data_IF_012003007268
#
_entry.id   IF_012003007268
#
_cell.length_a   1.000
_cell.length_b   1.000
_cell.length_c   1.000
_cell.angle_alpha   90.00
_cell.angle_beta   90.00
_cell.angle_gamma   90.00
#
_symmetry.space_group_name_H-M   'P 1'
#
loop_
_entity.id
_entity.type
_entity.pdbx_description
1 polymer ?
#
# COMPACT_ATOMS: atom_id res chain seq x y z
N UNK A 1 -8.10 24.95 -35.82
CA UNK A 1 -7.90 23.76 -35.31
C UNK A 1 -8.85 22.51 -35.29
N UNK A 2 -8.55 21.36 -35.31
CA UNK A 2 -8.82 20.43 -36.25
C UNK A 2 -9.74 19.73 -34.62
N UNK A 3 -11.00 19.61 -34.60
CA UNK A 3 -11.97 18.87 -33.91
C UNK A 3 -11.69 17.57 -34.17
N UNK A 4 -11.58 17.05 -32.23
CA UNK A 4 -11.13 15.86 -32.67
C UNK A 4 -11.92 14.58 -31.54
N UNK A 5 -12.98 13.96 -31.58
CA UNK A 5 -13.45 13.29 -30.78
C UNK A 5 -13.13 12.60 -30.04
N UNK A 6 -12.88 12.56 -28.49
CA UNK A 6 -12.14 11.28 -27.52
C UNK A 6 -13.42 10.74 -27.18
N UNK A 7 -13.29 9.31 -26.62
CA UNK A 7 -13.78 8.84 -25.78
C UNK A 7 -13.38 8.79 -24.43
N UNK A 8 -14.32 9.54 -23.65
CA UNK A 8 -13.23 9.44 -22.01
C UNK A 8 -14.13 9.23 -21.33
N UNK A 9 -13.62 9.89 -19.72
CA UNK A 9 -14.47 10.25 -18.85
C UNK A 9 -14.96 11.34 -18.10
N UNK A 10 -16.14 11.89 -17.85
CA UNK A 10 -15.95 12.99 -16.93
C UNK A 10 -14.87 13.76 -16.20
N UNK A 11 -14.75 13.02 -15.53
CA UNK A 11 -13.35 13.69 -14.63
C UNK A 11 -12.28 13.86 -15.53
N UNK A 12 -11.77 13.19 -16.69
CA UNK A 12 -11.04 13.59 -17.06
C UNK A 12 -10.59 14.56 -18.17
N UNK A 13 -12.08 15.11 -18.65
CA UNK A 13 -12.82 16.21 -19.16
C UNK A 13 -12.57 17.12 -18.09
N UNK A 14 -12.78 17.23 -16.85
CA UNK A 14 -12.54 18.38 -15.88
C UNK A 14 -11.34 18.58 -16.06
N UNK A 15 -10.57 17.61 -15.77
CA UNK A 15 -9.26 17.91 -15.62
C UNK A 15 -8.20 18.25 -16.84
N UNK A 16 -8.91 18.23 -17.96
CA UNK A 16 -8.33 18.76 -19.68
C UNK A 16 -8.03 20.51 -18.93
N UNK A 17 -9.10 21.14 -18.25
CA UNK A 17 -9.36 22.09 -18.33
C UNK A 17 -7.79 23.06 -17.63
N UNK A 18 -7.48 22.51 -16.47
CA UNK A 18 -6.11 22.88 -16.23
C UNK A 18 -4.97 22.58 -16.74
N UNK A 19 -5.09 21.65 -17.93
CA UNK A 19 -3.54 21.75 -18.83
C UNK A 19 -3.38 22.34 -19.42
N UNK A 20 -2.04 22.83 -19.22
CA UNK A 20 -1.08 23.74 -19.93
C UNK A 20 -1.36 23.33 -21.78
N UNK A 21 -1.59 24.56 -22.78
CA UNK A 21 -2.01 24.15 -23.91
C UNK A 21 -0.73 23.27 -24.63
N UNK A 22 0.61 23.13 -24.01
CA UNK A 22 1.49 22.27 -25.01
C UNK A 22 1.07 20.72 -24.95
N UNK A 23 0.51 20.26 -23.64
CA UNK A 23 0.16 19.21 -23.52
C UNK A 23 -0.67 18.61 -24.02
N UNK A 24 -0.66 17.59 -25.09
CA UNK A 24 -2.23 16.55 -26.13
C UNK A 24 -3.24 16.02 -24.54
N UNK A 25 -4.43 16.08 -24.85
CA UNK A 25 -5.08 15.52 -24.17
C UNK A 25 -4.65 13.88 -23.81
N UNK A 26 -4.38 13.49 -24.91
CA UNK A 26 -4.04 12.18 -24.13
C UNK A 26 -2.75 11.65 -22.94
N UNK A 27 -2.33 12.40 -22.81
CA UNK A 27 -1.45 12.23 -22.05
C UNK A 27 -1.73 12.25 -20.60
N UNK A 28 -3.60 12.25 -20.46
CA UNK A 28 -4.34 12.55 -19.15
C UNK A 28 -5.44 11.47 -19.68
N UNK A 29 -5.53 10.98 -20.61
CA UNK A 29 -6.43 10.04 -20.87
C UNK A 29 -6.29 8.41 -20.18
N UNK A 30 -6.28 8.65 -19.17
CA UNK A 30 -5.73 7.35 -18.28
C UNK A 30 -5.83 7.41 -17.51
N UNK A 31 -5.58 6.69 -16.32
CA UNK A 31 -5.43 6.10 -14.90
C UNK A 31 -4.11 7.13 -14.13
N UNK A 32 -4.54 7.90 -13.80
CA UNK A 32 -3.18 8.59 -12.90
C UNK A 32 -3.00 8.72 -11.59
N UNK A 33 -2.11 7.37 -11.02
CA UNK A 33 -1.79 7.47 -10.18
C UNK A 33 -0.61 8.29 -9.71
N UNK A 34 0.22 7.90 -8.66
CA UNK A 34 1.45 8.48 -8.21
C UNK A 34 2.31 9.16 -9.16
N UNK A 35 2.64 7.86 -10.04
CA UNK A 35 3.63 7.46 -10.75
C UNK A 35 3.68 8.61 -12.26
N UNK A 36 2.36 8.22 -12.79
CA UNK A 36 1.82 8.61 -13.78
C UNK A 36 2.01 10.38 -13.34
N UNK A 37 1.32 10.73 -12.32
CA UNK A 37 0.95 12.08 -12.27
C UNK A 37 2.86 12.55 -12.32
N UNK A 38 3.83 12.00 -11.88
CA UNK A 38 5.66 12.52 -11.42
C UNK A 38 5.78 12.59 -13.38
N UNK A 39 5.20 11.54 -14.26
CA UNK A 39 5.44 11.57 -15.31
C UNK A 39 5.01 12.53 -16.20
N UNK A 40 3.86 12.96 -16.11
CA UNK A 40 2.88 14.07 -16.85
C UNK A 40 3.71 14.96 -16.21
N UNK A 41 3.94 15.61 -14.60
CA UNK A 41 4.70 16.84 -14.85
C UNK A 41 5.99 17.04 -15.09
N UNK A 42 7.06 16.00 -15.35
CA UNK A 42 8.19 15.59 -16.41
C UNK A 42 8.01 16.57 -17.70
N UNK A 43 6.78 15.32 -17.91
CA UNK A 43 6.25 15.63 -19.23
C UNK A 43 5.80 17.38 -19.92
N UNK A 44 5.25 18.09 -19.10
CA UNK A 44 4.84 19.38 -18.97
C UNK A 44 6.54 19.62 -19.15
N UNK A 45 7.28 19.50 -17.90
CA UNK A 45 8.20 20.47 -17.62
C UNK A 45 8.96 20.53 -19.19
N UNK A 46 9.25 19.70 -19.87
CA UNK A 46 9.93 19.84 -21.66
C UNK A 46 9.36 20.28 -22.56
N UNK A 47 8.08 19.82 -22.54
CA UNK A 47 7.01 20.80 -23.48
C UNK A 47 6.56 22.27 -23.45
N UNK A 48 6.29 22.37 -22.33
CA UNK A 48 5.05 23.92 -21.79
C UNK A 48 7.24 24.52 -20.92
N UNK A 49 7.95 24.17 -20.22
CA UNK A 49 8.66 25.12 -19.58
C UNK A 49 8.11 24.96 -18.31
N UNK A 50 9.36 25.42 -17.53
CA UNK A 50 9.18 25.91 -15.93
C UNK A 50 8.14 26.77 -15.39
N UNK A 51 7.95 27.99 -16.21
CA UNK A 51 7.04 28.41 -15.53
C UNK A 51 5.03 27.90 -15.63
N UNK A 52 4.94 27.57 -16.98
CA UNK A 52 3.62 26.59 -16.89
C UNK A 52 3.23 25.50 -16.33
N UNK A 53 4.77 24.53 -15.70
CA UNK A 53 4.46 23.77 -15.46
C UNK A 53 4.86 24.03 -13.82
N UNK A 54 4.95 24.71 -13.14
CA UNK A 54 4.69 25.31 -11.77
C UNK A 54 3.25 25.71 -11.33
N UNK A 55 2.35 26.51 -12.58
CA UNK A 55 1.31 26.78 -12.47
C UNK A 55 0.41 25.45 -12.30
N UNK A 56 0.60 25.09 -13.70
CA UNK A 56 -0.25 23.43 -13.84
C UNK A 56 0.14 22.30 -12.37
N UNK A 57 1.42 22.36 -12.06
CA UNK A 57 1.13 21.92 -10.76
C UNK A 57 0.41 22.18 -9.52
N UNK A 58 0.40 23.50 -9.30
CA UNK A 58 -0.55 24.65 -7.88
C UNK A 58 -2.10 23.87 -8.66
N UNK A 59 -2.38 23.96 -9.58
CA UNK A 59 -4.02 23.84 -10.32
C UNK A 59 -3.93 22.76 -10.45
N UNK A 60 -3.53 21.40 -10.32
CA UNK A 60 -3.62 20.70 -10.02
C UNK A 60 -3.62 20.23 -8.73
N UNK A 61 -2.69 20.48 -7.92
CA UNK A 61 -2.77 20.10 -6.35
C UNK A 61 -4.47 20.84 -5.43
N UNK A 62 -4.56 22.34 -6.52
CA UNK A 62 -5.72 22.33 -5.70
C UNK A 62 -6.89 22.03 -6.13
N UNK A 63 -7.04 21.52 -7.72
CA UNK A 63 -7.90 20.56 -8.09
C UNK A 63 -8.62 19.43 -7.32
N UNK A 64 -7.07 18.85 -7.18
CA UNK A 64 -7.39 17.39 -6.20
C UNK A 64 -8.37 17.91 -4.60
N UNK A 65 -7.49 18.65 -4.22
CA UNK A 65 -8.10 19.24 -2.69
C UNK A 65 -9.42 19.43 -2.70
N UNK A 66 -10.14 20.44 -4.05
CA UNK A 66 -11.24 20.63 -4.03
C UNK A 66 -12.53 19.40 -3.98
N UNK A 67 -11.88 18.44 -5.13
CA UNK A 67 -12.50 16.87 -5.69
C UNK A 67 -12.82 16.52 -4.51
N UNK A 68 -11.51 16.07 -4.18
CA UNK A 68 -11.28 15.04 -2.30
C UNK A 68 -12.28 15.71 -1.45
N UNK A 69 -12.41 16.99 -1.23
CA UNK A 69 -13.38 17.68 -0.12
C UNK A 69 -14.62 17.03 -0.57
N UNK A 70 -15.00 17.76 -1.86
CA UNK A 70 -16.42 17.22 -2.28
C UNK A 70 -16.99 15.86 -2.65
N UNK A 71 -15.76 14.99 -2.81
CA UNK A 71 -16.28 13.78 -2.89
C UNK A 71 -16.50 12.68 -1.85
N UNK A 72 -16.00 13.67 -0.30
CA UNK A 72 -16.39 13.08 0.75
C UNK A 72 -15.44 11.77 1.24
N UNK A 73 -14.49 11.67 0.86
CA UNK A 73 -13.69 10.26 0.97
C UNK A 73 -13.37 10.21 2.66
N UNK A 74 -13.82 8.98 2.92
CA UNK A 74 -13.66 8.73 4.26
C UNK A 74 -12.96 7.43 5.17
N UNK A 75 -12.68 7.62 6.02
CA UNK A 75 -12.69 6.23 6.34
C UNK A 75 -13.41 5.57 7.65
N UNK A 76 -13.80 4.19 7.16
CA UNK A 76 -14.72 3.97 8.38
C UNK A 76 -13.71 2.67 9.28
N UNK A 77 -14.16 2.08 9.80
CA UNK A 77 -13.68 0.23 10.32
C UNK A 77 -14.26 -0.68 9.68
N UNK A 78 -15.52 -0.52 9.06
CA UNK A 78 -16.22 -1.09 8.07
C UNK A 78 -15.77 -1.59 6.77
N UNK A 79 -14.71 -0.64 6.19
CA UNK A 79 -13.59 -0.25 5.05
C UNK A 79 -12.85 -1.56 4.95
N UNK A 80 -12.42 -1.74 5.98
CA UNK A 80 -11.29 -2.84 6.48
C UNK A 80 -11.81 -3.96 6.36
N UNK A 81 -11.71 -4.65 5.39
CA UNK A 81 -12.49 -6.32 4.84
C UNK A 81 -11.40 -7.12 4.66
N UNK A 82 -11.79 -7.90 6.06
CA UNK A 82 -10.93 -9.05 6.36
C UNK A 82 -11.14 -10.08 5.11
N UNK A 83 -10.10 -10.95 4.61
CA UNK A 83 -10.61 -11.94 3.49
C UNK A 83 -11.39 -13.04 4.40
N UNK A 84 -12.00 -13.58 3.23
CA UNK A 84 -12.99 -14.80 3.75
C UNK A 84 -11.72 -16.22 3.64
N UNK A 85 -10.72 -15.76 3.00
CA UNK A 85 -9.67 -16.69 3.09
C UNK A 85 -8.32 -17.15 3.96
N UNK A 86 -9.04 -16.16 5.01
CA UNK A 86 -7.78 -15.57 5.83
C UNK A 86 -7.49 -16.81 6.38
N UNK A 87 -8.65 -17.48 7.00
CA UNK A 87 -8.42 -18.54 8.03
C UNK A 87 -8.26 -19.73 7.74
N UNK A 88 -7.97 -20.66 6.32
CA UNK A 88 -7.66 -21.29 5.59
C UNK A 88 -6.61 -21.57 5.45
N UNK A 89 -6.07 -19.86 5.11
CA UNK A 89 -4.27 -19.89 4.35
C UNK A 89 -3.85 -20.22 5.93
N UNK A 90 -4.26 -19.68 7.17
CA UNK A 90 -3.54 -20.15 8.25
C UNK A 90 -3.39 -21.48 8.76
N UNK A 91 -4.74 -21.64 8.48
CA UNK A 91 -4.59 -23.01 8.97
C UNK A 91 -3.77 -24.34 8.44
N UNK A 92 -3.51 -23.93 6.53
CA UNK A 92 -2.72 -24.69 5.87
C UNK A 92 -1.09 -24.56 6.53
N UNK A 93 -1.24 -22.87 6.93
CA UNK A 93 0.47 -22.79 7.19
C UNK A 93 0.76 -23.32 8.42
N UNK A 94 -0.46 -23.60 9.48
CA UNK A 94 0.14 -24.06 11.00
C UNK A 94 -0.25 -25.86 10.46
N UNK A 95 -0.51 -26.59 9.51
CA UNK A 95 -0.84 -27.55 9.12
C UNK A 95 1.11 -28.15 8.41
N UNK A 96 1.78 -27.65 8.10
CA UNK A 96 2.91 -27.33 7.65
C UNK A 96 4.22 -27.12 8.47
N UNK A 97 4.10 -26.05 9.28
CA UNK A 97 4.90 -25.62 10.37
C UNK A 97 4.99 -27.01 11.76
N UNK A 98 3.57 -27.27 11.96
CA UNK A 98 3.76 -28.80 12.46
C UNK A 98 4.58 -30.46 12.27
N UNK A 99 4.86 -29.92 10.55
CA UNK A 99 4.84 -31.30 9.87
C UNK A 99 6.48 -30.72 10.36
N UNK A 100 7.21 -29.87 10.15
CA UNK A 100 8.45 -29.25 10.28
C UNK A 100 8.91 -29.88 11.81
N UNK A 101 7.91 -29.41 12.78
CA UNK A 101 8.48 -29.67 14.20
C UNK A 101 8.16 -31.08 14.26
N UNK A 102 7.40 -31.84 14.07
CA UNK A 102 7.99 -33.46 13.52
C UNK A 102 8.83 -34.20 13.26
N UNK A 103 9.89 -33.26 12.23
CA UNK A 103 10.74 -33.35 11.54
C UNK A 103 12.04 -33.33 12.33
N UNK A 104 11.69 -32.12 12.83
CA UNK A 104 12.59 -32.04 13.78
C UNK A 104 12.49 -32.32 15.07
N UNK A 105 11.81 -32.90 15.83
CA UNK A 105 11.67 -34.05 16.74
C UNK A 105 12.21 -35.53 16.34
N UNK A 106 12.21 -35.92 14.95
CA UNK A 106 12.41 -37.19 14.74
C UNK A 106 14.03 -37.19 14.53
N UNK A 107 14.98 -36.06 14.27
CA UNK A 107 16.07 -35.77 13.63
C UNK A 107 16.57 -35.58 12.80
N UNK A 108 15.51 -35.18 11.66
CA UNK A 108 15.60 -35.07 10.21
C UNK A 108 16.00 -33.76 10.18
N UNK A 109 16.06 -32.73 10.60
CA UNK A 109 16.18 -31.64 10.32
C UNK A 109 17.00 -30.24 11.60
N UNK A 110 17.85 -30.13 11.79
CA UNK A 110 18.69 -28.86 12.28
C UNK A 110 17.81 -28.35 13.08
N UNK A 111 18.05 -27.40 13.70
CA UNK A 111 17.58 -26.07 14.67
C UNK A 111 17.55 -25.33 13.11
N UNK A 112 18.47 -24.71 13.24
CA UNK A 112 18.62 -23.73 11.90
C UNK A 112 17.57 -23.84 10.87
N UNK A 113 17.57 -25.46 10.85
CA UNK A 113 16.78 -25.36 9.26
C UNK A 113 15.51 -25.32 9.74
N UNK A 114 14.76 -25.91 11.18
CA UNK A 114 13.68 -25.95 11.23
C UNK A 114 13.36 -23.96 11.17
N UNK A 115 14.36 -23.73 12.00
CA UNK A 115 13.85 -21.95 12.08
C UNK A 115 13.61 -21.08 10.67
N UNK A 116 14.40 -21.35 9.65
CA UNK A 116 14.30 -20.90 8.67
C UNK A 116 13.32 -21.25 7.59
N UNK A 117 13.31 -22.20 7.76
CA UNK A 117 11.82 -23.11 7.12
C UNK A 117 10.30 -22.22 8.10
N UNK A 118 10.16 -22.43 9.18
CA UNK A 118 9.06 -21.75 9.66
C UNK A 118 8.84 -20.52 9.37
N UNK A 119 10.09 -20.04 9.30
CA UNK A 119 10.10 -18.36 8.86
C UNK A 119 9.50 -17.93 7.25
N UNK A 120 10.04 -18.81 6.42
CA UNK A 120 9.52 -18.85 5.21
C UNK A 120 7.99 -19.68 5.14
N UNK A 121 7.82 -20.40 5.35
CA UNK A 121 6.35 -21.08 5.64
C UNK A 121 5.13 -19.50 6.57
N UNK A 122 6.01 -18.72 7.32
CA UNK A 122 4.86 -17.71 7.49
C UNK A 122 5.34 -16.06 7.16
N UNK A 123 5.90 -16.36 6.01
CA UNK A 123 6.28 -15.41 5.26
C UNK A 123 5.37 -15.66 3.93
N UNK A 124 5.66 -16.94 3.24
CA UNK A 124 4.60 -16.92 2.24
C UNK A 124 3.18 -17.43 2.57
N UNK A 125 2.58 -17.41 3.60
CA UNK A 125 0.89 -17.30 4.28
C UNK A 125 0.99 -16.09 4.26
N UNK A 126 1.57 -14.65 5.25
CA UNK A 126 1.32 -13.69 5.18
C UNK A 126 1.35 -12.83 3.48
N UNK A 127 2.36 -13.10 2.58
CA UNK A 127 2.24 -12.63 1.16
C UNK A 127 0.63 -12.99 0.71
N UNK A 128 0.04 -14.80 0.90
CA UNK A 128 -1.22 -15.11 0.44
C UNK A 128 -1.99 -14.46 0.77
N UNK A 129 -2.10 -13.98 2.24
CA UNK A 129 -3.50 -13.49 2.91
C UNK A 129 -3.15 -11.78 2.19
N UNK A 130 -2.30 -11.24 2.06
CA UNK A 130 -2.10 -9.74 1.55
C UNK A 130 -2.33 -9.81 0.01
N UNK A 131 -2.20 -10.88 -0.78
CA UNK A 131 -2.89 -10.92 -1.74
C UNK A 131 -4.31 -11.00 -2.23
N UNK A 132 -4.48 -12.15 -1.37
CA UNK A 132 -5.62 -12.16 -0.96
C UNK A 132 -6.78 -11.44 -0.63
N UNK A 133 -6.41 -10.34 0.67
CA UNK A 133 -6.75 -9.24 0.73
C UNK A 133 -6.94 -7.71 -0.43
N UNK A 134 -6.20 -7.93 -1.39
CA UNK A 134 -5.75 -6.79 -1.86
C UNK A 134 -6.52 -7.01 -3.16
N UNK A 135 -7.33 -8.56 -3.56
CA UNK A 135 -8.30 -8.83 -4.74
C UNK A 135 -9.49 -8.79 -4.55
N UNK A 136 -9.48 -8.91 -2.66
CA UNK A 136 -11.64 -8.33 -2.41
C UNK A 136 -11.68 -7.36 -2.20
N UNK A 137 -10.45 -6.60 -1.80
CA UNK A 137 -10.57 -4.73 -1.62
C UNK A 137 -10.97 -4.17 -2.94
N UNK A 138 -9.92 -4.59 -3.79
CA UNK A 138 -10.09 -4.25 -5.62
C UNK A 138 -11.34 -4.27 -6.31
N UNK A 139 -12.52 -4.93 -5.87
CA UNK A 139 -13.31 -5.18 -6.76
C UNK A 139 -14.66 -5.19 -5.83
N UNK A 140 -15.96 -5.05 -6.34
CA UNK A 140 -17.18 -5.40 -5.30
C UNK A 140 -18.00 -5.56 -6.99
N UNK A 141 -19.11 -5.69 -6.62
CA UNK A 141 -20.10 -6.91 -7.22
C UNK A 141 -21.44 -6.03 -7.07
N UNK A 142 -21.56 -5.24 -7.98
CA UNK A 142 -23.04 -4.84 -8.26
C UNK A 142 -23.47 -5.14 -9.13
N UNK A 143 -25.11 -4.81 -9.19
CA UNK A 143 -26.33 -5.37 -9.01
C UNK A 143 -26.67 -3.62 -10.24
N UNK A 144 -26.67 -4.29 -11.83
CA UNK A 144 -26.67 -3.33 -13.02
C UNK A 144 -28.67 -3.00 -12.87
N UNK A 145 -28.84 -2.06 -13.54
CA UNK A 145 -30.19 -1.43 -13.77
C UNK A 145 -31.12 -2.66 -14.19
N UNK A 146 -30.41 -3.84 -14.88
CA UNK A 146 -31.02 -4.84 -15.60
C UNK A 146 -30.97 -6.24 -14.57
N UNK A 147 -30.45 -5.83 -13.08
CA UNK A 147 -30.74 -7.05 -12.40
C UNK A 147 -29.37 -8.09 -12.20
N UNK A 148 -28.33 -7.60 -12.97
CA UNK A 148 -27.20 -8.32 -13.04
C UNK A 148 -26.09 -8.41 -12.01
N UNK A 149 -25.86 -8.86 -11.49
CA UNK A 149 -24.27 -8.63 -10.90
C UNK A 149 -23.13 -8.30 -11.94
N UNK A 150 -22.55 -7.68 -11.77
CA UNK A 150 -21.36 -7.16 -12.51
C UNK A 150 -20.48 -6.68 -11.64
N UNK A 151 -19.20 -7.40 -11.69
CA UNK A 151 -18.30 -7.22 -10.96
C UNK A 151 -17.35 -5.58 -11.65
N UNK A 152 -17.10 -4.82 -10.56
CA UNK A 152 -16.66 -3.27 -10.69
C UNK A 152 -15.26 -3.06 -10.00
N UNK A 153 -14.28 -2.07 -10.29
CA UNK A 153 -13.77 -1.82 -9.33
C UNK A 153 -14.40 -1.09 -8.38
N UNK A 154 -13.71 -1.47 -6.99
CA UNK A 154 -14.13 -0.58 -5.74
C UNK A 154 -14.16 0.39 -5.39
N UNK A 155 -14.97 0.82 -4.68
CA UNK A 155 -14.83 2.88 -4.45
C UNK A 155 -14.67 2.45 -2.72
N UNK A 156 -14.04 1.57 -2.07
CA UNK A 156 -13.73 1.60 -0.75
C UNK A 156 -12.67 2.77 -1.16
N UNK A 157 -12.76 3.10 0.14
CA UNK A 157 -12.15 4.31 0.43
C UNK A 157 -10.62 3.69 1.28
N UNK A 158 -9.85 2.91 1.40
CA UNK A 158 -8.78 2.19 1.88
C UNK A 158 -8.16 1.75 0.23
N UNK A 159 -8.86 1.11 0.05
CA UNK A 159 -8.33 0.48 -1.73
C UNK A 159 -7.90 1.90 -2.45
N UNK A 160 -8.95 3.19 -2.48
CA UNK A 160 -8.63 3.91 -3.58
C UNK A 160 -7.32 4.95 -2.86
N UNK A 161 -7.22 5.00 -1.99
CA UNK A 161 -6.09 5.55 -1.55
C UNK A 161 -4.82 5.13 -1.40
N UNK A 162 -4.87 3.88 -1.52
CA UNK A 162 -3.05 2.44 -1.29
C UNK A 162 -2.92 2.69 -2.98
N UNK A 163 -4.12 1.82 -3.66
CA UNK A 163 -3.81 2.07 -5.28
C UNK A 163 -3.56 3.27 -6.05
N UNK A 164 -3.80 4.67 -5.44
CA UNK A 164 -3.65 5.98 -6.24
C UNK A 164 -1.70 6.13 -5.73
N UNK A 165 -1.61 5.67 -4.22
CA UNK A 165 -0.17 6.00 -4.36
C UNK A 165 -0.51 7.64 -3.50
N UNK A 166 -2.05 7.96 -2.74
CA UNK A 166 -2.14 9.01 -2.04
C UNK A 166 -1.72 9.38 -0.36
N UNK A 167 -2.01 7.51 0.02
CA UNK A 167 -1.55 7.72 1.30
C UNK A 167 -1.77 6.13 1.89
N UNK A 168 -1.23 5.37 2.56
CA UNK A 168 -0.80 4.28 2.92
C UNK A 168 0.00 3.11 1.74
N UNK A 169 0.64 2.19 2.16
CA UNK A 169 0.93 0.86 1.46
C UNK A 169 -0.12 -0.29 1.44
N UNK A 170 0.40 -1.36 0.67
CA UNK A 170 -0.03 -2.35 0.67
C UNK A 170 0.10 -3.06 2.22
N UNK A 171 1.40 -3.12 2.24
CA UNK A 171 1.72 -3.48 3.62
C UNK A 171 1.15 -2.77 5.22
N UNK A 172 0.67 -1.50 4.72
CA UNK A 172 0.35 -1.14 6.12
C UNK A 172 -1.52 -1.93 6.36
N UNK A 173 -2.24 -1.39 4.70
CA UNK A 173 -3.20 -2.25 4.99
C UNK A 173 -3.39 -3.84 5.02
N UNK A 174 -2.31 -4.65 5.17
CA UNK A 174 -2.34 -5.60 5.95
C UNK A 174 -2.19 -5.59 7.16
N UNK A 175 -1.55 -4.74 8.04
CA UNK A 175 -1.81 -5.31 8.91
C UNK A 175 -3.36 -4.15 9.83
N UNK A 176 -3.76 -4.12 8.95
CA UNK A 176 -5.21 -3.45 9.37
C UNK A 176 -6.37 -4.47 8.93
N UNK A 177 -5.96 -5.30 8.01
CA UNK A 177 -7.19 -5.75 7.78
C UNK A 177 -6.78 -7.20 7.33
N UNK A 178 -5.77 -7.44 7.01
CA UNK A 178 -4.93 -9.10 6.73
C UNK A 178 -4.38 -9.72 8.03
N UNK A 179 -3.31 -9.94 7.79
CA UNK A 179 -2.40 -10.58 9.20
C UNK A 179 -1.21 -9.82 9.62
N UNK A 180 -0.67 -9.17 10.41
CA UNK A 180 -0.04 -8.47 10.88
C UNK A 180 1.48 -9.32 10.73
N UNK A 181 1.70 -10.50 10.97
CA UNK A 181 3.04 -11.59 10.38
C UNK A 181 4.16 -11.62 11.80
N UNK A 182 5.37 -11.95 11.21
CA UNK A 182 6.40 -12.15 11.67
C UNK A 182 7.16 -10.72 12.41
N UNK A 183 7.18 -10.79 13.43
CA UNK A 183 8.12 -9.95 14.45
C UNK A 183 9.44 -9.78 14.43
N UNK A 184 10.15 -8.78 14.57
CA UNK A 184 11.68 -8.20 14.66
C UNK A 184 12.44 -8.61 16.19
N UNK A 185 12.83 -9.14 16.91
CA UNK A 185 13.36 -8.83 18.17
C UNK A 185 14.40 -7.26 17.92
N UNK A 186 14.81 -6.45 19.02
CA UNK A 186 15.78 -5.60 18.73
C UNK A 186 17.38 -6.15 18.16
N UNK A 187 17.64 -7.14 18.50
CA UNK A 187 18.53 -8.01 17.98
C UNK A 187 18.58 -7.92 16.39
N UNK A 188 17.33 -7.91 15.97
CA UNK A 188 17.23 -8.22 14.12
C UNK A 188 16.89 -9.59 14.28
N UNK A 189 17.05 -10.79 14.95
CA UNK A 189 16.61 -11.52 14.88
C UNK A 189 14.60 -11.79 15.03
N UNK A 190 14.10 -13.00 13.86
CA UNK A 190 13.07 -12.94 13.99
C UNK A 190 12.10 -13.96 14.88
N UNK A 191 11.26 -13.34 14.91
CA UNK A 191 10.47 -14.04 16.18
C UNK A 191 9.47 -15.10 15.66
N UNK A 192 9.91 -16.36 15.38
CA UNK A 192 8.97 -17.50 15.14
C UNK A 192 7.77 -17.78 15.07
N UNK A 193 7.11 -17.16 16.06
CA UNK A 193 5.31 -17.21 16.20
C UNK A 193 5.02 -15.64 15.68
N UNK A 194 4.32 -15.88 14.80
CA UNK A 194 3.33 -14.89 13.85
C UNK A 194 2.74 -14.36 14.87
N UNK A 195 2.12 -13.06 14.24
CA UNK A 195 0.90 -12.34 14.84
C UNK A 195 0.08 -12.48 13.19
N UNK A 196 -0.79 -13.16 13.60
CA UNK A 196 -2.24 -13.73 12.89
C UNK A 196 -3.26 -13.15 12.27
N UNK A 197 -3.41 -12.45 14.04
CA UNK A 197 -4.33 -11.27 13.41
C UNK A 197 -4.04 -10.03 13.14
N UNK A 198 -5.20 -8.89 13.16
CA UNK A 198 -4.51 -7.79 12.24
C UNK A 198 -5.48 -6.39 13.85
N UNK A 199 -5.38 -5.68 13.02
CA UNK A 199 -5.66 -4.26 14.07
C UNK A 199 -7.35 -4.37 13.75
N UNK A 200 -7.63 -4.47 13.53
CA UNK A 200 -9.54 -4.74 13.40
C UNK A 200 -10.42 -5.75 13.74
N UNK A 201 -9.41 -6.81 13.81
CA UNK A 201 -10.07 -8.04 14.65
C UNK A 201 -9.14 -7.68 16.24
N UNK A 202 -8.35 -7.06 16.58
CA UNK A 202 -7.68 -6.93 17.82
C UNK A 202 -6.50 -7.88 17.75
N UNK A 203 -5.37 -7.62 19.08
CA UNK A 203 -4.37 -8.22 19.12
C UNK A 203 -4.47 -8.52 20.69
N UNK A 204 -4.30 -9.85 20.85
CA UNK A 204 -3.98 -10.63 21.99
C UNK A 204 -3.13 -9.93 23.03
N UNK A 205 -2.78 -10.15 24.43
CA UNK A 205 -1.78 -9.16 25.28
C UNK A 205 -0.30 -10.01 24.77
N UNK A 206 -0.34 -10.89 24.56
CA UNK A 206 0.84 -11.49 24.02
C UNK A 206 1.56 -11.00 22.85
N UNK A 207 0.89 -11.00 21.59
CA UNK A 207 0.42 -10.40 20.74
C UNK A 207 0.86 -9.19 20.65
N UNK A 208 0.11 -8.13 21.00
CA UNK A 208 0.75 -6.68 21.60
C UNK A 208 1.99 -6.67 22.19
N UNK A 209 2.35 -7.22 23.47
CA UNK A 209 3.97 -7.48 24.12
C UNK A 209 4.76 -7.74 22.22
N UNK A 210 4.67 -8.67 22.01
CA UNK A 210 5.57 -9.01 20.68
C UNK A 210 5.52 -7.62 19.97
N UNK A 211 4.41 -7.09 19.81
CA UNK A 211 4.26 -6.25 18.94
C UNK A 211 5.35 -4.69 19.27
N UNK A 212 5.38 -4.28 20.77
CA UNK A 212 6.23 -3.36 21.16
C UNK A 212 7.23 -3.65 20.85
N UNK A 213 8.16 -4.44 20.58
CA UNK A 213 9.18 -4.80 20.32
C UNK A 213 10.13 -3.92 19.12
N UNK A 214 8.86 -3.99 18.21
CA UNK A 214 8.93 -3.33 16.74
C UNK A 214 9.11 -2.61 16.57
N UNK A 215 7.97 -1.95 17.32
CA UNK A 215 7.49 -0.05 17.31
C UNK A 215 9.16 0.35 18.09
N UNK A 216 9.57 -0.16 19.16
CA UNK A 216 10.53 0.39 20.10
C UNK A 216 11.80 0.95 19.41
N UNK A 217 12.15 -0.38 18.67
CA UNK A 217 13.34 -0.45 17.60
C UNK A 217 13.28 0.48 16.32
N UNK A 218 11.82 0.63 15.44
CA UNK A 218 11.61 1.68 14.41
C UNK A 218 11.13 3.08 14.95
N UNK A 219 11.17 3.62 16.45
CA UNK A 219 11.30 4.87 16.61
C UNK A 219 12.38 5.61 16.81
N UNK A 220 13.88 4.37 17.49
CA UNK A 220 15.13 4.14 17.55
C UNK A 220 15.83 4.38 16.65
N UNK A 221 15.54 3.80 15.57
CA UNK A 221 15.72 3.96 14.29
C UNK A 221 15.54 5.16 13.25
N UNK A 222 14.36 5.42 13.89
CA UNK A 222 14.20 6.94 12.93
C UNK A 222 14.64 8.03 13.46
N UNK A 223 14.99 7.99 14.83
CA UNK A 223 15.68 9.15 15.39
C UNK A 223 17.12 9.08 15.13
N UNK A 224 17.80 8.09 14.99
CA UNK A 224 18.98 8.02 14.60
C UNK A 224 18.87 7.90 13.31
N UNK A 225 18.57 7.40 12.53
CA UNK A 225 18.45 7.72 10.96
C UNK A 225 18.18 9.02 10.42
N UNK A 226 17.83 9.92 10.90
CA UNK A 226 16.94 11.90 11.59
C UNK A 226 18.59 12.60 11.48
N UNK A 227 19.16 12.16 12.82
CA UNK A 227 20.41 12.88 12.94
C UNK A 227 21.54 12.44 12.00
N UNK A 228 21.44 11.32 11.62
CA UNK A 228 22.65 10.74 10.31
C UNK A 228 22.35 11.84 9.15
N UNK A 229 21.10 11.82 8.42
CA UNK A 229 20.91 12.27 7.69
C UNK A 229 21.11 14.28 7.76
N UNK A 230 20.54 14.30 8.63
CA UNK A 230 20.56 16.17 8.57
C UNK A 230 22.85 16.17 8.94
N UNK A 231 23.46 14.97 9.43
CA UNK A 231 24.93 15.48 9.63
C UNK A 231 25.48 15.12 8.50
N UNK A 232 24.97 14.32 7.00
CA UNK A 232 25.36 14.11 5.89
C UNK A 232 24.87 15.18 5.02
N UNK A 233 23.51 16.18 4.95
CA UNK A 233 23.19 17.30 4.52
C UNK A 233 24.43 18.32 4.65
N UNK A 234 24.55 18.29 5.90
CA UNK A 234 25.54 19.83 6.63
C UNK A 234 26.75 19.58 6.11
N UNK A 235 27.89 17.98 6.00
CA UNK A 235 28.79 17.98 4.97
C UNK A 235 28.89 18.23 3.84
N UNK A 236 27.82 17.31 3.16
CA UNK A 236 27.73 17.83 1.86
C UNK A 236 27.26 19.46 1.20
N UNK A 237 26.85 20.23 2.00
CA UNK A 237 26.84 21.04 1.55
C UNK A 237 28.26 22.39 2.06
N UNK A 238 29.09 21.91 3.15
CA UNK A 238 30.05 22.43 3.46
C UNK A 238 31.33 22.35 2.41
N UNK A 239 31.03 21.00 1.82
CA UNK A 239 31.83 20.90 0.43
C UNK A 239 31.79 21.49 -0.56
N UNK A 240 30.42 21.68 -1.00
CA UNK A 240 29.68 22.33 -2.09
C UNK A 240 30.06 23.77 -2.24
N UNK A 241 29.99 24.59 -1.23
CA UNK A 241 30.96 25.65 -0.78
C UNK A 241 32.15 26.37 -1.23
#
# INVERSE_FOLDING_TARGET
>A
EKLVRHTTTAGRAILSEILPKGLPFKAIDRTLKKKEISKLIDESFRRCGLKDTVVFADQLMQAGFRLATRAGISISVDDMLVPTQKRSLIDAAEAEVKEIEKQYTSGLVTVGERYNKVVDIWGRAGDQVAKAMMDQLSHQEVTNAEGKLVKQESFNSIYMMADSGARGSAAQIRQLAGMRGLMAKPDGSIIEVPITTNFREGLNVQQYFISTHGARKGLADTALKTANSGYLTRRLVDVTK
#
